data_IF_556385177269
#
_entry.id   IF_556385177269
#
_cell.length_a   1.000
_cell.length_b   1.000
_cell.length_c   1.000
_cell.angle_alpha   90.00
_cell.angle_beta   90.00
_cell.angle_gamma   90.00
#
_symmetry.space_group_name_H-M   'P 1'
#
loop_
_entity.id
_entity.type
_entity.pdbx_description
1 polymer ?
#
# COMPACT_ATOMS: atom_id res chain seq x y z
N UNK A 1 6.37 -7.36 -8.44
CA UNK A 1 7.59 -6.87 -8.53
C UNK A 1 7.63 -5.65 -8.03
N UNK A 2 7.17 -4.66 -7.69
CA UNK A 2 7.23 -3.61 -7.12
C UNK A 2 8.55 -3.78 -5.85
N UNK A 3 8.40 -4.89 -4.42
CA UNK A 3 9.20 -5.11 -3.52
C UNK A 3 10.31 -5.04 -4.18
N UNK A 4 11.09 -5.67 -5.21
CA UNK A 4 12.39 -5.89 -6.16
C UNK A 4 13.01 -4.34 -6.34
N UNK A 5 12.11 -3.48 -6.90
CA UNK A 5 12.63 -2.51 -7.01
C UNK A 5 12.58 -1.00 -6.01
N UNK A 6 12.18 -1.52 -5.17
CA UNK A 6 11.97 -0.77 -3.64
C UNK A 6 13.42 -1.33 -3.01
N UNK A 7 13.80 -2.64 -3.55
CA UNK A 7 14.97 -3.21 -2.84
C UNK A 7 16.22 -3.16 -3.86
N UNK A 8 16.32 -2.83 -4.49
CA UNK A 8 16.97 -2.33 -5.60
C UNK A 8 17.55 -0.62 -5.12
N UNK A 9 16.35 0.32 -5.23
CA UNK A 9 16.54 1.78 -4.54
C UNK A 9 17.54 1.78 -3.51
N UNK A 10 18.05 0.70 -2.54
CA UNK A 10 19.06 0.69 -1.44
C UNK A 10 20.33 0.09 -1.79
N UNK A 11 19.96 -0.89 -2.73
CA UNK A 11 21.40 -1.68 -3.79
C UNK A 11 22.33 -0.46 -4.30
N UNK A 12 21.50 0.45 -5.09
CA UNK A 12 21.89 1.61 -6.08
C UNK A 12 22.22 2.72 -4.71
N UNK A 13 21.99 2.93 -3.11
CA UNK A 13 23.21 3.80 -3.01
C UNK A 13 21.95 5.33 -2.61
N UNK A 14 20.91 5.06 -3.49
CA UNK A 14 20.12 5.96 -3.28
C UNK A 14 19.91 7.37 -1.36
N UNK A 15 20.47 8.09 -0.99
CA UNK A 15 19.91 8.62 -0.39
C UNK A 15 18.68 8.94 -0.15
N UNK A 16 18.23 8.92 1.76
CA UNK A 16 16.96 8.81 1.90
C UNK A 16 17.10 10.74 2.02
N UNK A 17 15.66 11.60 1.58
CA UNK A 17 14.37 11.10 1.89
C UNK A 17 13.70 10.14 0.38
N UNK A 18 13.58 8.82 0.27
CA UNK A 18 12.62 8.43 -0.79
C UNK A 18 10.89 8.51 -0.67
N UNK A 19 10.17 9.24 -1.39
CA UNK A 19 8.80 9.31 -1.20
C UNK A 19 8.46 8.16 -2.37
N UNK A 20 7.83 7.40 -1.82
CA UNK A 20 7.36 6.21 -2.59
C UNK A 20 5.74 6.04 -3.24
N UNK A 21 5.24 6.98 -4.47
CA UNK A 21 3.78 6.60 -4.81
C UNK A 21 3.22 5.80 -5.39
N UNK A 22 2.03 5.34 -5.19
CA UNK A 22 0.55 4.54 -5.74
C UNK A 22 0.26 5.10 -6.46
N UNK A 23 -0.73 4.52 -7.77
CA UNK A 23 -2.25 4.61 -7.84
C UNK A 23 -2.95 3.76 -7.27
N UNK A 24 -4.41 3.73 -7.37
CA UNK A 24 -5.05 2.85 -7.36
C UNK A 24 -4.72 1.29 -7.85
N UNK A 25 -4.90 0.35 -6.33
CA UNK A 25 -4.63 -1.31 -6.75
C UNK A 25 -3.35 -1.35 -6.46
N UNK A 26 -2.41 -0.98 -6.55
CA UNK A 26 -1.40 -1.00 -6.59
C UNK A 26 -0.60 -1.98 -5.02
N UNK A 27 -1.07 -1.65 -3.84
CA UNK A 27 -0.56 -2.16 -2.87
C UNK A 27 -1.70 -2.75 -2.07
N UNK A 28 -1.74 -4.16 -2.19
CA UNK A 28 -2.86 -5.04 -1.22
C UNK A 28 -2.01 -4.12 0.40
N UNK A 29 -2.90 -4.47 1.75
CA UNK A 29 -2.53 -4.47 2.52
C UNK A 29 -0.96 -4.60 3.34
N UNK A 30 -0.68 -6.23 2.76
CA UNK A 30 0.60 -7.15 2.82
C UNK A 30 2.04 -6.41 2.03
N UNK A 31 1.77 -5.05 1.39
CA UNK A 31 2.70 -4.58 0.78
C UNK A 31 2.69 -3.31 1.63
N UNK A 32 1.74 -2.26 2.05
CA UNK A 32 2.00 -1.47 3.55
C UNK A 32 2.95 -2.14 4.06
N UNK A 33 2.83 -2.90 4.85
CA UNK A 33 3.38 -3.31 6.30
C UNK A 33 4.88 -3.88 5.28
N UNK A 34 4.67 -3.75 4.24
CA UNK A 34 6.19 -4.12 3.77
C UNK A 34 7.04 -2.59 3.84
N UNK A 35 6.36 -1.28 3.12
CA UNK A 35 7.04 -0.45 3.30
C UNK A 35 7.43 0.08 4.54
N UNK A 36 6.76 0.25 5.63
CA UNK A 36 6.50 0.34 6.96
C UNK A 36 7.62 -0.44 7.91
N UNK A 37 7.69 -1.85 7.19
CA UNK A 37 8.87 -2.49 7.97
C UNK A 37 10.30 -2.03 7.39
N UNK A 38 10.43 -1.43 5.73
CA UNK A 38 11.10 -0.78 5.22
C UNK A 38 11.74 0.33 5.80
N UNK A 39 10.74 1.33 6.59
CA UNK A 39 11.21 2.98 7.35
C UNK A 39 10.98 3.77 5.89
N UNK A 40 9.63 3.42 5.22
CA UNK A 40 9.64 4.30 3.94
C UNK A 40 8.27 5.16 3.89
N UNK A 41 8.49 6.20 3.57
CA UNK A 41 6.98 7.44 3.42
C UNK A 41 6.44 6.78 2.61
N UNK A 42 5.31 6.97 2.52
CA UNK A 42 4.33 6.49 0.53
C UNK A 42 2.99 7.41 1.04
N UNK A 43 2.88 7.79 -0.23
CA UNK A 43 1.33 8.21 -0.78
C UNK A 43 1.02 7.27 -1.86
N UNK A 44 -0.47 6.91 -1.25
CA UNK A 44 -1.29 5.52 -1.90
C UNK A 44 -2.65 6.34 -2.24
N UNK A 45 -3.25 6.14 -3.16
CA UNK A 45 -4.12 6.68 -3.71
C UNK A 45 -5.54 5.50 -3.71
N UNK A 46 -6.52 5.79 -2.34
CA UNK A 46 -7.44 4.67 -2.07
C UNK A 46 -8.58 4.67 -2.86
N UNK A 47 -9.03 3.19 -2.72
CA UNK A 47 -10.17 2.79 -3.87
C UNK A 47 -11.73 3.11 -3.16
N UNK A 48 -12.50 4.39 -4.07
CA UNK A 48 -13.01 4.80 -4.04
C UNK A 48 -14.26 3.88 -3.55
N UNK A 49 -14.10 2.56 -3.95
CA UNK A 49 -15.21 1.43 -3.84
C UNK A 49 -14.70 0.72 -2.77
N UNK A 50 -13.29 0.33 -2.28
CA UNK A 50 -13.01 -0.90 -1.57
C UNK A 50 -12.93 -0.02 -0.02
N UNK A 51 -12.52 1.14 0.38
CA UNK A 51 -11.97 1.79 1.33
C UNK A 51 -13.22 2.86 1.65
N UNK A 52 -14.57 2.92 1.19
CA UNK A 52 -15.23 4.09 1.78
C UNK A 52 -15.83 4.20 2.81
N UNK A 53 -15.08 3.44 4.09
CA UNK A 53 -15.29 3.41 5.59
C UNK A 53 -14.20 4.18 6.02
N UNK A 54 -13.42 3.75 5.36
CA UNK A 54 -11.56 4.77 5.77
C UNK A 54 -11.72 6.35 5.53
N UNK A 55 -12.09 6.21 3.55
CA UNK A 55 -12.30 7.40 3.08
C UNK A 55 -13.14 8.54 4.01
N UNK A 56 -14.74 8.15 4.86
CA UNK A 56 -15.24 8.98 5.48
C UNK A 56 -14.65 9.09 7.14
N UNK A 57 -13.27 8.60 7.47
CA UNK A 57 -12.65 8.87 8.30
C UNK A 57 -11.75 10.08 8.18
N UNK A 58 -11.24 9.60 7.11
CA UNK A 58 -10.13 10.67 7.08
C UNK A 58 -10.74 12.86 6.93
N UNK A 59 -10.20 12.93 7.46
CA UNK A 59 -9.98 14.27 7.63
C UNK A 59 -10.20 15.62 6.29
N UNK A 60 -9.69 15.33 5.46
CA UNK A 60 -8.99 15.99 4.12
C UNK A 60 -8.55 14.63 3.01
N UNK A 61 -8.52 15.20 1.55
CA UNK A 61 -7.94 14.08 1.25
C UNK A 61 -6.82 13.80 1.08
N UNK A 62 -5.90 14.42 1.29
CA UNK A 62 -4.30 14.34 1.89
C UNK A 62 -3.89 14.26 3.41
N UNK A 63 -5.09 13.43 3.77
CA UNK A 63 -4.64 13.54 5.44
C UNK A 63 -4.40 11.57 5.57
N UNK A 64 -3.79 11.52 6.63
CA UNK A 64 -3.40 10.07 6.93
C UNK A 64 -4.59 9.31 6.89
N UNK A 65 -4.91 7.91 6.93
CA UNK A 65 -6.10 7.18 7.31
C UNK A 65 -5.52 6.00 7.83
N UNK A 66 -6.24 5.27 8.85
CA UNK A 66 -5.96 4.07 9.19
C UNK A 66 -6.66 3.05 8.91
N UNK A 67 -5.94 2.36 7.59
CA UNK A 67 -6.12 0.77 7.04
C UNK A 67 -6.55 -0.50 8.08
N UNK A 68 -7.74 -0.79 8.27
CA UNK A 68 -7.97 -1.99 9.02
C UNK A 68 -7.40 -3.03 8.44
N UNK A 69 -6.88 -4.39 8.88
CA UNK A 69 -6.34 -5.57 8.67
C UNK A 69 -7.75 -6.33 8.66
N UNK A 70 -8.48 -6.75 8.02
CA UNK A 70 -10.39 -7.97 8.52
C UNK A 70 -9.49 -8.43 7.53
N UNK A 71 -9.84 -10.39 7.87
CA UNK A 71 -9.99 -11.48 7.64
C UNK A 71 -11.07 -11.66 6.11
N UNK A 72 -11.52 -11.16 5.79
CA UNK A 72 -12.49 -10.57 4.73
C UNK A 72 -11.49 -9.83 3.19
N UNK A 73 -10.84 -8.97 4.09
CA UNK A 73 -10.15 -7.94 2.66
C UNK A 73 -8.68 -9.17 2.85
N UNK A 74 -8.50 -9.74 3.47
CA UNK A 74 -7.36 -10.29 2.90
C UNK A 74 -7.46 -11.85 2.82
N UNK A 75 -8.75 -12.38 2.63
CA UNK A 75 -9.16 -13.36 1.71
C UNK A 75 -9.46 -13.15 0.27
N UNK A 76 -10.30 -11.72 -0.16
CA UNK A 76 -10.40 -11.59 -1.19
C UNK A 76 -9.03 -11.12 -2.10
N UNK A 77 -7.64 -10.95 -1.45
CA UNK A 77 -6.92 -10.44 -2.24
C UNK A 77 -6.07 -11.98 -2.63
N UNK A 78 -6.43 -12.64 -1.13
CA UNK A 78 -5.69 -14.33 -1.82
C UNK A 78 -6.84 -15.15 -2.66
N UNK A 79 -7.84 -14.76 -2.89
CA UNK A 79 -8.25 -15.12 -3.74
C UNK A 79 -8.39 -14.64 -5.66
N UNK A 80 -7.66 -13.24 -5.41
CA UNK A 80 -7.69 -12.76 -6.64
C UNK A 80 -6.07 -13.25 -7.32
N UNK A 81 -5.23 -13.99 -6.05
CA UNK A 81 -3.92 -14.73 -6.33
C UNK A 81 -3.77 -16.10 -7.46
N UNK A 82 -5.30 -16.78 -7.26
CA UNK A 82 -5.34 -17.92 -7.20
C UNK A 82 -6.24 -17.91 -8.48
N UNK A 83 -7.15 -16.71 -8.42
CA UNK A 83 -7.87 -16.75 -10.13
C UNK A 83 -6.96 -16.28 -10.86
N UNK A 84 -5.95 -16.08 -11.10
CA UNK A 84 -4.51 -15.64 -11.66
C UNK A 84 -3.48 -16.45 -12.29
N UNK A 85 -3.09 -17.46 -11.41
CA UNK A 85 -2.34 -18.63 -11.93
C UNK A 85 -3.65 -19.73 -12.40
#
# INVERSE_FOLDING_TARGET
MAKRNIKHLRERGIKQPVLVIFDCGYPSIKFSDFLEAEGLHYLIRLSSNDYKAERKQMQSEDKEVILKHSFVRLQKYAKNIWDSM
#
